data_IF_064462877112
#
_entry.id   IF_064462877112
#
_cell.length_a   1.000
_cell.length_b   1.000
_cell.length_c   1.000
_cell.angle_alpha   90.00
_cell.angle_beta   90.00
_cell.angle_gamma   90.00
#
_symmetry.space_group_name_H-M   'P 1'
#
loop_
_entity.id
_entity.type
_entity.pdbx_description
1 polymer ?
#
# COMPACT_ATOMS: atom_id res chain seq x y z
N UNK A 1 6.31 -49.24 49.00
CA UNK A 1 6.14 -47.60 48.45
C UNK A 1 6.64 -47.64 47.24
N UNK A 2 5.92 -47.34 46.44
CA UNK A 2 5.97 -47.69 44.51
C UNK A 2 6.72 -46.23 43.96
N UNK A 3 8.00 -46.43 43.61
CA UNK A 3 8.10 -45.42 42.56
C UNK A 3 7.31 -45.37 41.11
N UNK A 4 6.76 -44.04 41.29
CA UNK A 4 6.07 -44.44 39.30
C UNK A 4 7.13 -43.41 38.89
N UNK A 5 8.10 -43.71 37.95
CA UNK A 5 8.74 -43.42 36.67
C UNK A 5 7.88 -42.57 36.08
N UNK A 6 8.09 -41.57 36.09
CA UNK A 6 7.19 -40.72 34.53
C UNK A 6 8.00 -40.66 33.42
N UNK A 7 7.83 -41.07 32.15
CA UNK A 7 8.23 -41.15 30.91
C UNK A 7 7.96 -40.08 30.18
N UNK A 8 9.11 -39.13 29.89
CA UNK A 8 8.60 -38.08 28.91
C UNK A 8 9.05 -38.76 27.66
N UNK A 9 7.72 -38.79 27.30
CA UNK A 9 7.48 -38.56 25.74
C UNK A 9 7.69 -37.69 25.23
N UNK A 10 8.93 -37.23 24.74
CA UNK A 10 9.52 -36.38 23.55
C UNK A 10 8.26 -36.67 22.53
N UNK A 11 7.27 -35.76 22.46
CA UNK A 11 6.76 -35.11 21.03
C UNK A 11 7.52 -34.89 20.35
N UNK A 12 8.26 -35.24 19.36
CA UNK A 12 9.36 -35.03 18.11
C UNK A 12 8.33 -33.67 17.37
N UNK A 13 8.01 -33.04 18.11
CA UNK A 13 7.62 -31.46 16.97
C UNK A 13 8.41 -31.47 15.15
N UNK A 14 7.48 -32.79 14.76
CA UNK A 14 8.01 -32.42 13.52
C UNK A 14 7.53 -30.95 13.02
N UNK A 15 8.84 -29.78 13.40
CA UNK A 15 8.47 -28.85 12.76
C UNK A 15 8.35 -29.04 11.09
N UNK A 16 6.81 -28.93 10.70
CA UNK A 16 6.22 -29.16 9.27
C UNK A 16 6.83 -27.82 8.94
N UNK A 17 7.77 -27.63 8.55
CA UNK A 17 7.89 -26.83 6.90
C UNK A 17 7.25 -26.97 6.36
N UNK A 18 5.89 -25.80 6.43
CA UNK A 18 5.02 -25.59 5.36
C UNK A 18 6.21 -25.07 3.91
N UNK A 19 6.43 -26.07 3.57
CA UNK A 19 7.09 -25.98 2.11
C UNK A 19 6.54 -25.17 1.27
N UNK A 20 7.08 -24.08 0.25
CA UNK A 20 6.28 -23.13 -0.41
C UNK A 20 6.05 -24.30 -1.34
N UNK A 21 4.57 -24.31 -2.02
CA UNK A 21 4.15 -24.55 -3.36
C UNK A 21 3.65 -23.52 -4.09
N UNK A 22 4.55 -23.31 -5.30
CA UNK A 22 3.55 -22.42 -6.26
C UNK A 22 2.50 -22.68 -6.52
N UNK A 23 2.09 -21.60 -6.80
CA UNK A 23 0.44 -21.74 -7.12
C UNK A 23 0.57 -21.17 -8.95
N UNK A 24 -0.06 -21.73 -9.85
CA UNK A 24 0.08 -20.95 -11.20
C UNK A 24 -1.62 -20.24 -11.48
N UNK A 25 -1.52 -19.62 -12.68
CA UNK A 25 -2.97 -18.79 -12.91
C UNK A 25 -4.28 -19.34 -12.85
N UNK A 26 -4.48 -20.89 -12.86
CA UNK A 26 -5.50 -21.25 -13.01
C UNK A 26 -6.09 -21.73 -11.70
N UNK A 27 -4.96 -22.09 -10.33
CA UNK A 27 -5.10 -22.43 -9.35
C UNK A 27 -5.55 -21.49 -8.25
N UNK A 28 -5.13 -19.74 -8.85
CA UNK A 28 -4.91 -18.58 -8.22
C UNK A 28 -6.51 -17.74 -8.83
N UNK A 29 -7.01 -18.57 -9.94
CA UNK A 29 -8.41 -17.90 -10.23
C UNK A 29 -9.32 -18.69 -9.38
N UNK A 30 -9.77 -20.10 -9.40
CA UNK A 30 -10.10 -20.54 -8.57
C UNK A 30 -9.96 -20.08 -6.92
N UNK A 31 -8.91 -19.38 -6.10
CA UNK A 31 -8.69 -18.55 -4.89
C UNK A 31 -9.66 -17.61 -5.37
N UNK A 32 -9.80 -16.53 -6.39
CA UNK A 32 -10.23 -15.49 -6.20
C UNK A 32 -11.46 -15.29 -6.71
N UNK A 33 -12.26 -16.50 -7.22
CA UNK A 33 -13.42 -17.08 -7.65
C UNK A 33 -14.06 -17.39 -6.21
N UNK A 34 -13.38 -18.06 -5.40
CA UNK A 34 -13.93 -18.41 -3.79
C UNK A 34 -14.00 -16.92 -2.68
N UNK A 35 -13.43 -15.88 -3.18
CA UNK A 35 -13.21 -14.64 -2.90
C UNK A 35 -14.62 -13.79 -2.81
N UNK A 36 -14.82 -13.76 -4.30
CA UNK A 36 -15.39 -13.06 -5.39
C UNK A 36 -15.70 -12.98 -6.35
N UNK A 37 -16.82 -12.61 -7.10
CA UNK A 37 -17.20 -12.72 -8.78
C UNK A 37 -16.06 -11.95 -9.28
N UNK A 38 -15.25 -12.48 -10.51
CA UNK A 38 -14.64 -11.68 -11.21
C UNK A 38 -14.82 -12.23 -12.90
N UNK A 39 -14.94 -10.77 -13.32
CA UNK A 39 -14.99 -10.84 -15.12
C UNK A 39 -13.63 -11.15 -15.90
N UNK A 40 -12.63 -11.60 -15.43
CA UNK A 40 -11.40 -11.87 -15.88
C UNK A 40 -11.44 -13.21 -17.20
N UNK A 41 -11.04 -12.52 -18.47
CA UNK A 41 -11.43 -13.37 -19.62
C UNK A 41 -9.95 -13.96 -20.01
N UNK A 42 -9.29 -13.81 -19.51
CA UNK A 42 -7.57 -13.87 -19.87
C UNK A 42 -6.89 -15.29 -19.69
N UNK A 43 -5.87 -15.97 -20.45
CA UNK A 43 -5.60 -17.25 -20.63
C UNK A 43 -5.17 -17.53 -19.20
N UNK A 44 -5.05 -18.57 -19.03
CA UNK A 44 -4.54 -19.23 -17.13
C UNK A 44 -3.35 -19.91 -17.92
N UNK A 45 -2.94 -20.15 -19.45
CA UNK A 45 -1.88 -20.53 -20.00
C UNK A 45 -0.61 -19.38 -19.65
N UNK A 46 0.27 -19.30 -18.93
CA UNK A 46 0.73 -17.85 -18.53
C UNK A 46 2.07 -18.91 -17.69
N UNK A 47 3.46 -18.07 -18.15
CA UNK A 47 4.61 -18.53 -16.65
C UNK A 47 3.64 -18.52 -15.81
N UNK A 48 4.78 -18.91 -14.62
CA UNK A 48 4.85 -19.04 -12.97
C UNK A 48 4.67 -17.31 -13.01
N UNK A 49 4.07 -16.95 -11.87
CA UNK A 49 4.40 -15.49 -11.66
C UNK A 49 4.20 -15.45 -9.88
N UNK A 50 4.90 -14.03 -9.18
CA UNK A 50 5.17 -14.76 -8.05
C UNK A 50 3.16 -13.77 -7.36
N UNK A 51 2.35 -13.33 -8.36
CA UNK A 51 0.96 -12.64 -8.30
C UNK A 51 0.65 -13.23 -9.35
N UNK A 52 -1.25 -13.33 -9.17
CA UNK A 52 -2.09 -12.98 -9.75
C UNK A 52 -3.07 -12.28 -10.10
N UNK A 53 -3.40 -11.10 -11.01
CA UNK A 53 -4.35 -10.14 -10.63
C UNK A 53 -5.37 -10.48 -11.50
N UNK A 54 -6.92 -10.44 -11.32
CA UNK A 54 -8.07 -10.60 -11.91
C UNK A 54 -8.94 -9.54 -11.72
N UNK A 55 -9.48 -9.20 -12.71
CA UNK A 55 -10.34 -7.99 -12.92
C UNK A 55 -11.65 -8.55 -12.74
N UNK A 56 -12.48 -7.84 -12.08
CA UNK A 56 -13.94 -8.03 -11.56
C UNK A 56 -14.59 -7.37 -12.90
N UNK A 57 -14.03 -6.52 -13.27
CA UNK A 57 -14.79 -5.90 -14.63
C UNK A 57 -16.13 -4.75 -13.96
N UNK A 58 -16.64 -3.81 -15.01
CA UNK A 58 -17.40 -2.79 -15.11
C UNK A 58 -17.56 -2.01 -13.75
N UNK A 59 -16.21 -1.93 -13.40
CA UNK A 59 -15.53 -0.59 -12.14
C UNK A 59 -15.76 -1.30 -11.06
N UNK A 60 -15.86 -2.90 -10.84
CA UNK A 60 -15.76 -3.42 -9.45
C UNK A 60 -14.60 -3.72 -8.40
N UNK A 61 -13.41 -3.32 -9.37
CA UNK A 61 -12.21 -3.53 -8.48
C UNK A 61 -11.43 -4.88 -8.98
N UNK A 62 -10.46 -4.89 -8.68
CA UNK A 62 -9.72 -6.00 -8.90
C UNK A 62 -9.29 -6.85 -7.33
N UNK A 63 -8.57 -8.66 -7.74
CA UNK A 63 -8.13 -9.22 -6.83
C UNK A 63 -6.74 -9.42 -7.44
N UNK A 64 -5.91 -9.29 -6.27
CA UNK A 64 -4.43 -9.68 -6.32
C UNK A 64 -4.36 -10.86 -5.23
N UNK A 65 -4.02 -12.09 -6.11
CA UNK A 65 -3.83 -13.70 -5.50
C UNK A 65 -2.53 -13.65 -5.40
N UNK A 66 -2.34 -14.43 -4.68
CA UNK A 66 -0.57 -14.98 -4.42
C UNK A 66 -0.35 -16.27 -5.36
N UNK A 67 0.78 -15.80 -5.79
CA UNK A 67 1.57 -17.32 -6.52
C UNK A 67 2.22 -18.02 -5.70
N UNK A 68 1.94 -18.56 -4.34
CA UNK A 68 2.61 -19.43 -3.60
C UNK A 68 1.56 -19.24 -2.27
N UNK A 69 1.64 -21.02 -2.37
CA UNK A 69 0.49 -21.69 -0.81
C UNK A 69 1.22 -21.38 0.75
N UNK A 70 2.18 -20.68 0.73
CA UNK A 70 3.12 -20.32 1.63
C UNK A 70 2.68 -18.97 2.72
N UNK A 71 2.02 -18.11 1.59
CA UNK A 71 1.87 -17.25 1.61
C UNK A 71 0.37 -16.85 2.28
N UNK A 72 -0.30 -15.66 2.25
CA UNK A 72 -1.61 -15.54 2.88
C UNK A 72 -2.63 -15.21 1.21
N UNK A 73 -3.57 -16.32 0.62
CA UNK A 73 -4.11 -16.23 -0.63
C UNK A 73 -4.27 -15.19 -1.18
N UNK A 74 -4.75 -14.19 -0.61
CA UNK A 74 -5.03 -12.86 -1.15
C UNK A 74 -4.18 -11.95 -0.83
N UNK A 75 -3.26 -11.04 -1.77
CA UNK A 75 -2.47 -10.29 -1.36
C UNK A 75 -3.19 -8.44 -1.35
N UNK A 76 -4.50 -8.41 -2.03
CA UNK A 76 -4.69 -6.92 -1.57
C UNK A 76 -6.04 -7.07 -2.58
N UNK A 77 -7.26 -6.45 -2.27
CA UNK A 77 -8.35 -6.20 -3.39
C UNK A 77 -8.76 -4.61 -3.23
N UNK A 78 -9.45 -4.39 -4.43
CA UNK A 78 -10.18 -2.98 -4.25
C UNK A 78 -11.55 -3.33 -4.82
N UNK A 79 -12.76 -3.11 -4.26
CA UNK A 79 -14.29 -3.00 -4.30
C UNK A 79 -14.60 -2.03 -5.63
N UNK A 80 -13.81 -1.21 -6.07
CA UNK A 80 -13.87 0.16 -6.78
C UNK A 80 -12.94 0.16 -8.28
N UNK A 81 -13.17 0.49 -9.46
CA UNK A 81 -12.41 0.79 -9.96
C UNK A 81 -12.04 -0.24 -10.84
N UNK A 82 -11.07 0.04 -12.07
CA UNK A 82 -10.71 -0.91 -12.60
C UNK A 82 -9.46 -1.19 -13.02
N UNK A 83 -8.73 -2.22 -12.89
CA UNK A 83 -7.32 -2.48 -13.00
C UNK A 83 -6.97 -2.10 -14.83
N UNK A 84 -5.87 -1.33 -14.57
CA UNK A 84 -5.18 -0.93 -15.94
C UNK A 84 -3.89 -1.14 -15.53
N UNK A 85 -3.48 -2.04 -16.14
CA UNK A 85 -1.18 -2.23 -15.97
C UNK A 85 -0.61 -0.65 -16.20
N UNK A 86 -1.08 0.03 -17.39
CA UNK A 86 -0.14 0.95 -17.52
C UNK A 86 -0.49 2.02 -16.67
N UNK A 87 -1.31 2.46 -15.41
CA UNK A 87 -2.23 3.23 -14.54
C UNK A 87 -1.85 2.80 -13.37
N UNK A 88 -0.91 1.55 -12.70
CA UNK A 88 -0.46 1.60 -11.16
C UNK A 88 -0.09 2.65 -10.90
N UNK A 89 -0.55 2.96 -9.73
CA UNK A 89 0.36 3.93 -8.81
C UNK A 89 1.77 3.50 -8.24
N UNK A 90 2.84 4.08 -8.06
CA UNK A 90 4.00 3.90 -7.74
C UNK A 90 4.04 3.40 -6.20
N UNK A 91 3.36 3.60 -5.43
CA UNK A 91 3.64 2.67 -4.15
C UNK A 91 3.15 1.22 -4.15
N UNK A 92 1.99 1.01 -5.15
CA UNK A 92 1.53 -0.36 -5.51
C UNK A 92 2.42 -0.96 -6.08
N UNK A 93 2.81 -0.53 -7.54
CA UNK A 93 4.23 -1.04 -7.38
C UNK A 93 5.02 -1.91 -6.96
N UNK A 94 5.76 -0.64 -5.62
CA UNK A 94 6.93 -0.95 -4.65
C UNK A 94 6.08 -2.41 -4.18
N UNK A 95 4.92 -1.70 -3.49
CA UNK A 95 4.62 -3.24 -2.68
C UNK A 95 4.52 -4.07 -3.51
N UNK A 96 3.85 -4.65 -4.75
CA UNK A 96 4.10 -5.45 -5.59
C UNK A 96 5.45 -6.47 -5.26
N UNK A 97 6.44 -5.50 -6.30
CA UNK A 97 7.86 -5.64 -6.01
C UNK A 97 8.07 -6.20 -4.91
N UNK A 98 8.18 -5.36 -4.01
CA UNK A 98 8.60 -6.52 -2.39
C UNK A 98 7.76 -7.75 -2.22
N UNK A 99 6.01 -7.99 -2.68
CA UNK A 99 5.92 -8.82 -2.57
C UNK A 99 6.47 -10.27 -3.71
N UNK A 100 6.54 -9.96 -4.88
CA UNK A 100 7.03 -10.65 -5.67
C UNK A 100 8.99 -11.32 -5.12
N UNK A 101 9.51 -10.15 -4.87
CA UNK A 101 10.85 -10.66 -3.59
C UNK A 101 10.85 -11.74 -2.95
N UNK A 102 9.83 -11.66 -1.95
CA UNK A 102 9.32 -12.45 -1.06
C UNK A 102 9.11 -13.83 -1.49
N UNK A 103 7.92 -13.90 -2.69
CA UNK A 103 7.75 -14.88 -3.00
C UNK A 103 8.96 -15.47 -3.84
N UNK A 104 9.76 -15.20 -4.43
CA UNK A 104 10.32 -15.87 -5.18
C UNK A 104 12.37 -16.15 -4.23
N UNK A 105 12.19 -15.42 -3.20
CA UNK A 105 12.55 -16.04 -1.47
C UNK A 105 12.43 -17.41 -1.42
N UNK A 106 11.15 -17.39 -1.19
CA UNK A 106 10.72 -18.89 -1.06
C UNK A 106 10.35 -19.68 -1.57
N UNK A 107 10.26 -19.80 -3.48
CA UNK A 107 10.36 -20.53 -3.97
C UNK A 107 12.00 -21.14 -4.42
N UNK A 108 12.80 -20.47 -4.17
CA UNK A 108 14.18 -20.98 -4.21
C UNK A 108 14.61 -21.18 -2.81
N UNK A 109 14.07 -21.38 -2.05
CA UNK A 109 14.39 -22.03 -0.84
C UNK A 109 13.67 -22.88 -0.68
N UNK A 110 12.39 -23.41 -1.36
CA UNK A 110 11.24 -24.97 -1.04
C UNK A 110 12.24 -25.74 -1.67
N UNK A 111 11.84 -27.02 -0.91
CA UNK A 111 12.13 -28.38 -1.32
C UNK A 111 10.88 -28.62 -2.10
N UNK A 112 11.42 -29.10 -2.98
CA UNK A 112 10.44 -30.10 -4.10
C UNK A 112 9.46 -30.66 -3.44
N UNK A 113 7.95 -30.15 -3.17
CA UNK A 113 6.86 -30.59 -1.92
C UNK A 113 6.01 -31.20 -3.10
N UNK A 114 5.93 -33.13 -3.08
CA UNK A 114 4.87 -33.38 -3.70
C UNK A 114 3.42 -32.08 -4.04
N UNK A 115 3.04 -31.98 -5.49
CA UNK A 115 1.63 -30.96 -5.50
C UNK A 115 0.54 -31.67 -5.46
N UNK A 116 -0.04 -30.84 -4.25
CA UNK A 116 -1.69 -31.09 -4.60
C UNK A 116 -2.35 -29.87 -5.12
N UNK A 117 -3.37 -30.16 -6.37
CA UNK A 117 -4.02 -29.74 -7.10
C UNK A 117 -4.81 -28.79 -6.31
N UNK A 118 -4.93 -27.51 -6.33
CA UNK A 118 -5.50 -26.74 -5.83
C UNK A 118 -7.38 -27.06 -6.09
N UNK A 119 -8.26 -26.90 -5.32
CA UNK A 119 -9.83 -27.12 -5.12
C UNK A 119 -10.26 -25.87 -4.41
N UNK A 120 -11.36 -25.77 -4.75
CA UNK A 120 -12.25 -24.73 -4.30
C UNK A 120 -12.22 -24.53 -2.58
N UNK A 121 -12.52 -26.03 -2.32
CA UNK A 121 -12.68 -26.33 -0.75
C UNK A 121 -11.37 -25.84 -0.09
N UNK A 122 -9.69 -26.24 -0.59
CA UNK A 122 -8.54 -26.11 0.13
C UNK A 122 -8.27 -24.18 -0.04
N UNK A 123 -9.05 -23.69 -1.30
CA UNK A 123 -9.04 -22.25 -0.88
C UNK A 123 -9.75 -21.38 -0.31
N UNK A 124 -10.70 -22.43 0.44
CA UNK A 124 -12.13 -21.65 1.04
C UNK A 124 -11.58 -21.63 2.97
N UNK A 125 -10.98 -22.98 2.47
CA UNK A 125 -9.83 -23.38 4.07
C UNK A 125 -9.12 -22.16 4.01
N UNK A 126 -7.75 -21.83 2.92
CA UNK A 126 -7.00 -21.04 3.26
C UNK A 126 -7.63 -19.62 3.65
N UNK A 127 -8.85 -18.94 2.68
CA UNK A 127 -9.30 -17.97 3.11
C UNK A 127 -9.82 -17.91 4.48
N UNK A 128 -10.13 -19.04 5.24
CA UNK A 128 -10.96 -18.53 7.04
C UNK A 128 -9.96 -18.13 7.65
N UNK A 129 -10.81 -16.63 8.46
CA UNK A 129 -10.26 -16.24 9.15
C UNK A 129 -9.54 -16.89 10.32
N UNK A 130 -8.54 -16.64 10.96
CA UNK A 130 -7.68 -17.98 11.79
C UNK A 130 -8.78 -17.25 13.11
N UNK A 131 -9.03 -18.18 13.98
CA UNK A 131 -9.53 -18.21 15.08
C UNK A 131 -9.47 -16.99 16.41
N UNK A 132 -8.13 -17.06 16.46
CA UNK A 132 -7.61 -15.70 17.21
C UNK A 132 -8.15 -14.30 16.74
N UNK A 133 -8.44 -14.31 15.60
CA UNK A 133 -9.12 -12.86 14.83
C UNK A 133 -10.76 -12.89 14.99
N UNK A 134 -11.37 -13.69 15.55
CA UNK A 134 -12.51 -13.93 15.63
C UNK A 134 -13.39 -12.86 16.64
N UNK A 135 -12.58 -12.22 17.77
CA UNK A 135 -13.02 -11.02 18.27
C UNK A 135 -12.49 -10.04 17.66
N UNK A 136 -11.97 -9.61 16.59
CA UNK A 136 -11.45 -8.61 15.90
C UNK A 136 -12.74 -7.19 15.12
N UNK A 137 -12.96 -6.50 15.31
CA UNK A 137 -13.80 -5.61 14.32
C UNK A 137 -13.65 -4.73 13.34
N UNK A 138 -14.10 -4.79 12.29
CA UNK A 138 -14.16 -4.54 10.50
C UNK A 138 -13.82 -2.96 11.77
N UNK A 139 -12.23 -2.32 11.18
CA UNK A 139 -12.26 -0.69 11.35
C UNK A 139 -12.54 -0.04 9.85
N UNK A 140 -13.55 0.58 9.23
CA UNK A 140 -13.98 0.79 7.85
C UNK A 140 -12.85 2.19 7.30
N UNK A 141 -12.44 2.35 6.07
CA UNK A 141 -11.75 3.42 5.75
C UNK A 141 -11.71 4.43 6.34
N UNK A 142 -10.99 4.71 7.33
CA UNK A 142 -11.32 6.45 8.65
C UNK A 142 -11.11 7.53 7.67
N UNK A 143 -10.26 7.17 6.18
CA UNK A 143 -9.59 8.87 5.47
C UNK A 143 -10.71 9.11 4.55
N UNK A 144 -11.18 10.16 4.68
CA UNK A 144 -12.03 10.28 3.58
C UNK A 144 -11.58 11.06 2.38
N UNK A 145 -10.24 11.55 2.48
CA UNK A 145 -9.53 12.14 1.75
C UNK A 145 -9.01 11.36 0.37
N UNK A 146 -8.87 11.83 -0.62
CA UNK A 146 -8.27 10.99 -2.04
C UNK A 146 -7.32 12.30 -2.80
N UNK A 147 -6.16 12.06 -2.16
CA UNK A 147 -5.40 13.40 -2.46
C UNK A 147 -3.83 12.74 -3.08
N UNK A 148 -3.64 13.81 -3.73
CA UNK A 148 -2.34 12.91 -4.90
C UNK A 148 -1.05 14.13 -4.99
N UNK A 149 -0.18 13.88 -5.50
CA UNK A 149 1.08 14.58 -5.60
C UNK A 149 1.38 15.72 -6.83
N UNK A 150 0.19 15.62 -7.39
CA UNK A 150 -0.29 16.77 -8.37
C UNK A 150 -0.40 18.12 -8.00
N UNK A 151 -1.10 18.70 -9.01
CA UNK A 151 -1.84 19.90 -8.78
C UNK A 151 -3.31 19.34 -7.88
N UNK A 152 -3.80 19.93 -7.41
CA UNK A 152 -3.15 21.32 -6.57
C UNK A 152 -2.30 20.77 -5.45
N UNK A 153 -1.93 19.96 -4.94
CA UNK A 153 -1.26 19.66 -3.70
C UNK A 153 0.21 19.62 -4.23
N UNK A 154 0.42 20.25 -4.91
CA UNK A 154 2.11 20.45 -4.58
C UNK A 154 2.17 21.71 -5.20
N UNK A 155 1.32 22.77 -5.24
CA UNK A 155 1.40 24.45 -5.71
C UNK A 155 2.72 25.17 -5.03
N UNK A 156 2.92 24.69 -3.58
CA UNK A 156 3.97 25.38 -2.76
C UNK A 156 5.51 24.40 -2.73
N UNK A 157 5.23 23.39 -3.82
CA UNK A 157 6.07 22.51 -3.32
C UNK A 157 7.74 23.31 -4.27
N UNK A 158 8.75 23.00 -4.04
CA UNK A 158 10.07 23.56 -5.11
C UNK A 158 9.83 22.99 -6.06
N UNK A 159 10.84 24.01 -7.03
CA UNK A 159 10.73 24.22 -8.62
C UNK A 159 11.87 23.24 -8.74
N UNK A 160 11.73 22.14 -9.67
CA UNK A 160 13.18 21.35 -10.29
C UNK A 160 14.24 22.56 -10.98
N UNK A 161 15.60 21.50 -10.40
CA UNK A 161 16.49 22.56 -11.11
C UNK A 161 16.51 22.17 -12.90
N UNK A 162 16.53 21.67 -12.95
CA UNK A 162 16.41 20.40 -14.33
C UNK A 162 15.20 21.41 -15.30
N UNK A 163 14.20 21.59 -15.30
CA UNK A 163 13.22 22.22 -16.03
C UNK A 163 12.40 23.04 -15.51
N UNK A 164 12.58 23.38 -14.09
CA UNK A 164 11.72 24.49 -13.40
C UNK A 164 10.55 23.95 -13.64
N UNK A 165 10.19 23.36 -13.81
CA UNK A 165 8.60 22.73 -13.16
C UNK A 165 8.66 22.30 -12.25
N UNK A 166 7.28 22.40 -11.29
CA UNK A 166 6.55 22.16 -9.99
C UNK A 166 7.15 20.60 -9.55
N UNK A 167 7.84 20.32 -8.72
CA UNK A 167 8.22 19.06 -7.96
C UNK A 167 6.74 18.53 -7.68
N UNK A 168 6.73 17.26 -7.44
CA UNK A 168 5.34 16.16 -6.36
C UNK A 168 6.06 16.96 -5.27
N UNK A 169 4.30 16.74 -4.44
CA UNK A 169 4.20 16.84 -3.07
C UNK A 169 5.17 15.79 -2.34
N UNK A 170 5.54 14.62 -2.75
CA UNK A 170 6.27 13.53 -2.40
C UNK A 170 5.06 12.45 -1.69
N UNK A 171 5.17 11.10 -1.43
CA UNK A 171 4.26 9.79 -1.05
C UNK A 171 3.89 10.08 0.42
N UNK A 172 5.27 10.72 0.87
CA UNK A 172 4.77 11.15 2.64
C UNK A 172 4.29 12.10 2.50
N UNK A 173 4.67 13.12 2.40
CA UNK A 173 4.13 14.44 2.42
C UNK A 173 2.41 14.21 2.24
N UNK A 174 2.16 13.13 0.81
CA UNK A 174 0.71 12.94 1.19
C UNK A 174 0.01 12.50 1.90
N UNK A 175 0.55 11.13 2.23
CA UNK A 175 0.03 9.96 3.47
C UNK A 175 0.32 10.84 4.59
N UNK A 176 1.11 11.54 4.90
CA UNK A 176 0.68 12.33 6.06
C UNK A 176 -0.09 13.37 6.34
N UNK A 177 0.04 14.47 5.07
CA UNK A 177 -1.33 15.26 5.52
C UNK A 177 -2.37 14.71 5.35
N UNK A 178 -3.02 13.41 4.65
CA UNK A 178 -4.69 13.18 4.74
C UNK A 178 -4.60 12.92 5.97
N UNK A 179 -3.60 12.01 6.87
CA UNK A 179 -3.63 11.23 8.48
C UNK A 179 -3.61 13.03 9.52
N UNK A 180 -2.97 14.01 9.04
CA UNK A 180 -2.99 14.90 9.63
C UNK A 180 -4.64 15.64 9.38
N UNK A 181 -5.13 15.26 8.35
CA UNK A 181 -6.85 16.15 7.93
C UNK A 181 -7.11 15.34 8.45
N UNK A 182 -7.33 13.83 8.38
CA UNK A 182 -8.46 13.27 9.67
C UNK A 182 -8.47 13.83 11.01
N UNK A 183 -6.81 14.11 11.87
CA UNK A 183 -7.24 14.29 13.31
C UNK A 183 -7.41 15.70 13.51
N UNK A 184 -7.95 16.65 12.07
CA UNK A 184 -7.87 18.26 11.63
C UNK A 184 -8.64 18.63 13.31
N UNK A 185 -9.62 17.74 13.91
CA UNK A 185 -10.45 18.49 14.76
C UNK A 185 -9.67 18.59 15.98
N UNK A 186 -8.35 17.97 16.03
CA UNK A 186 -7.68 17.99 17.21
C UNK A 186 -6.37 18.85 17.23
N UNK A 187 -5.40 19.05 15.91
CA UNK A 187 -5.05 19.57 15.42
C UNK A 187 -4.67 20.95 15.25
N UNK A 188 -3.75 21.73 15.70
CA UNK A 188 -3.82 23.36 15.40
C UNK A 188 -4.07 23.76 14.03
N UNK A 189 -4.87 25.12 14.27
CA UNK A 189 -4.96 25.41 12.87
C UNK A 189 -4.27 26.56 12.42
N UNK A 190 -2.69 26.59 12.42
CA UNK A 190 -1.45 27.46 12.18
C UNK A 190 -0.17 26.68 12.07
N UNK A 191 1.09 26.90 11.38
CA UNK A 191 2.00 26.37 11.81
C UNK A 191 2.84 26.74 13.37
N UNK A 192 3.01 25.49 14.14
CA UNK A 192 3.81 26.23 15.39
C UNK A 192 5.50 26.71 15.40
N UNK A 193 6.15 26.47 13.97
CA UNK A 193 7.37 26.67 13.56
C UNK A 193 7.29 27.13 12.34
N UNK A 194 8.31 27.71 11.94
CA UNK A 194 8.65 28.23 10.21
C UNK A 194 9.09 26.86 9.92
N UNK A 195 8.76 26.18 8.81
CA UNK A 195 9.24 25.26 7.57
C UNK A 195 10.79 25.48 7.55
N UNK A 196 11.24 24.12 7.54
CA UNK A 196 12.90 24.64 7.39
C UNK A 196 13.19 24.62 5.77
N UNK A 197 14.25 25.15 5.25
CA UNK A 197 15.13 24.98 3.98
C UNK A 197 16.33 24.25 4.50
N UNK A 198 16.55 23.85 3.05
CA UNK A 198 17.76 23.03 2.83
C UNK A 198 17.96 22.76 1.02
N UNK A 199 18.98 22.52 0.90
CA UNK A 199 20.06 22.92 -0.59
C UNK A 199 19.84 21.67 -1.46
N UNK A 200 19.69 20.39 -0.94
CA UNK A 200 19.57 19.08 -1.31
C UNK A 200 18.31 18.68 -2.35
N UNK A 201 18.73 17.89 -3.22
CA UNK A 201 17.71 17.12 -4.26
C UNK A 201 17.57 17.96 -5.13
N UNK A 202 16.99 17.49 -6.16
CA UNK A 202 16.61 17.87 -7.49
C UNK A 202 15.52 19.16 -7.94
N UNK A 203 15.17 19.33 -6.04
CA UNK A 203 14.31 20.25 -6.12
C UNK A 203 14.42 21.11 -4.88
N UNK A 204 15.49 22.25 -4.29
CA UNK A 204 16.03 22.36 -3.11
C UNK A 204 14.78 23.28 -2.23
N UNK A 205 14.88 23.14 -1.25
CA UNK A 205 13.97 24.07 -0.49
C UNK A 205 14.67 25.42 -0.26
N UNK A 206 13.50 26.30 -0.57
CA UNK A 206 14.76 27.77 -0.74
C UNK A 206 13.59 28.44 0.39
N UNK A 207 12.51 28.52 0.29
CA UNK A 207 11.45 29.22 0.96
C UNK A 207 10.53 28.76 2.23
N UNK A 208 10.87 29.78 3.23
CA UNK A 208 9.63 28.95 4.54
C UNK A 208 8.78 29.78 4.69
N UNK A 209 7.35 28.50 5.03
CA UNK A 209 6.24 29.14 5.30
C UNK A 209 6.44 29.92 7.12
N UNK A 210 6.35 30.89 7.30
CA UNK A 210 6.84 31.03 8.88
C UNK A 210 5.41 30.66 9.95
N UNK A 211 5.80 30.71 10.68
CA UNK A 211 5.32 30.15 12.41
C UNK A 211 3.80 31.38 12.17
N UNK A 212 2.96 30.80 12.35
CA UNK A 212 1.51 31.53 12.68
C UNK A 212 0.69 31.32 10.73
N UNK A 213 1.39 30.62 9.87
CA UNK A 213 0.63 30.52 8.96
C UNK A 213 -0.20 29.42 9.09
N UNK A 214 -2.01 30.20 8.77
CA UNK A 214 -2.94 29.48 9.02
C UNK A 214 -3.16 27.95 8.04
N UNK A 215 -2.87 26.94 8.64
CA UNK A 215 -3.70 25.36 8.38
C UNK A 215 -5.20 25.33 8.25
N UNK A 216 -5.82 25.80 6.67
CA UNK A 216 -7.17 26.32 6.69
C UNK A 216 -8.26 24.69 6.53
N UNK A 217 -7.83 23.75 7.05
CA UNK A 217 -8.68 22.66 6.99
C UNK A 217 -10.07 22.80 6.72
N UNK A 218 -11.00 24.28 6.94
CA UNK A 218 -12.49 24.17 6.33
C UNK A 218 -12.28 24.60 4.93
N UNK A 219 -11.22 24.92 4.35
CA UNK A 219 -11.08 24.93 2.71
C UNK A 219 -10.62 23.75 1.99
N UNK A 220 -10.35 23.34 2.66
CA UNK A 220 -9.67 21.73 1.66
C UNK A 220 -10.38 20.70 1.79
N UNK A 221 -10.75 20.15 -0.29
CA UNK A 221 -11.04 19.70 -0.47
C UNK A 221 -10.55 18.05 -0.03
N UNK A 222 -12.09 17.54 -0.36
CA UNK A 222 -11.41 15.98 -0.14
C UNK A 222 -11.00 15.25 -1.37
N UNK A 223 -11.16 15.77 -2.55
CA UNK A 223 -10.29 15.44 -3.22
C UNK A 223 -10.40 16.64 -4.84
N UNK A 224 -8.89 16.52 -5.86
CA UNK A 224 -9.38 17.55 -6.71
C UNK A 224 -8.80 18.81 -6.43
N UNK A 225 -9.26 19.44 -7.64
CA UNK A 225 -8.94 21.56 -7.13
C UNK A 225 -10.43 21.77 -7.29
N UNK A 226 -10.23 23.29 -6.94
CA UNK A 226 -11.42 24.36 -6.48
C UNK A 226 -10.96 25.85 -6.66
N UNK A 227 -11.43 26.72 -6.02
CA UNK A 227 -11.13 27.79 -5.61
C UNK A 227 -9.02 28.03 -5.32
N UNK A 228 -8.84 28.80 -5.46
CA UNK A 228 -7.73 29.29 -5.05
C UNK A 228 -7.05 29.52 -3.97
N UNK A 229 -7.91 29.76 -3.44
CA UNK A 229 -7.94 29.47 -1.73
C UNK A 229 -8.42 28.04 -1.23
N UNK A 230 -8.76 27.26 -1.61
CA UNK A 230 -9.03 25.96 -1.48
C UNK A 230 -7.57 25.07 -1.67
N UNK A 231 -7.23 25.58 -2.81
CA UNK A 231 -6.27 24.97 -3.27
C UNK A 231 -4.88 25.12 -2.47
N UNK A 232 -4.82 26.54 -2.49
CA UNK A 232 -3.67 27.06 -1.50
C UNK A 232 -4.04 26.22 0.22
N UNK A 233 -4.92 25.80 0.08
CA UNK A 233 -4.98 25.60 1.59
C UNK A 233 -4.43 24.17 2.34
N UNK A 234 -4.67 23.27 1.00
CA UNK A 234 -3.92 21.38 1.01
C UNK A 234 -2.71 22.11 0.57
N UNK A 235 -2.28 23.02 -0.20
CA UNK A 235 -0.67 22.80 -0.66
C UNK A 235 0.04 23.31 0.47
N UNK A 236 -0.77 24.49 1.86
CA UNK A 236 0.31 24.49 2.65
C UNK A 236 0.01 23.30 3.51
N UNK A 237 -0.76 22.71 3.53
CA UNK A 237 -0.34 21.22 4.60
C UNK A 237 0.53 20.63 4.02
N UNK A 238 0.54 20.18 2.67
CA UNK A 238 1.58 19.40 2.04
C UNK A 238 2.88 19.89 2.01
N UNK A 239 2.83 20.91 1.80
CA UNK A 239 4.36 21.58 1.83
C UNK A 239 5.09 21.67 3.22
N UNK A 240 3.90 21.99 4.58
CA UNK A 240 4.46 21.97 5.41
C UNK A 240 5.00 20.68 6.53
N UNK A 241 4.16 19.71 6.08
CA UNK A 241 4.22 18.07 5.98
C UNK A 241 5.70 17.85 5.61
N UNK A 242 5.77 18.36 4.10
CA UNK A 242 6.62 17.23 3.38
C UNK A 242 8.39 18.22 3.33
N UNK A 243 8.70 19.55 3.88
CA UNK A 243 9.63 20.28 4.17
C UNK A 243 9.68 19.67 5.75
N UNK A 244 8.81 19.50 6.62
CA UNK A 244 9.22 18.97 8.20
C UNK A 244 9.66 17.60 8.43
N UNK A 245 9.40 16.94 7.12
CA UNK A 245 10.07 15.66 7.10
C UNK A 245 11.14 15.22 6.23
N UNK A 246 12.15 16.70 6.04
CA UNK A 246 13.08 16.79 5.26
C UNK A 246 13.30 15.94 4.04
N UNK A 247 12.62 15.97 3.34
CA UNK A 247 11.90 15.56 1.66
C UNK A 247 12.57 16.04 0.76
N UNK A 248 13.67 14.92 0.23
CA UNK A 248 14.45 14.87 -0.72
C UNK A 248 13.80 14.91 -2.43
N UNK A 249 12.59 16.38 -2.62
CA UNK A 249 12.19 16.82 -3.51
C UNK A 249 13.19 16.93 -5.05
N UNK A 250 12.31 16.67 -6.01
CA UNK A 250 12.77 16.29 -7.21
C UNK A 250 13.16 15.30 -8.13
N UNK A 251 12.94 14.06 -7.52
CA UNK A 251 12.52 12.44 -7.84
C UNK A 251 11.67 12.88 -8.82
N UNK A 252 11.08 12.49 -10.93
CA UNK A 252 10.40 12.33 -11.17
C UNK A 252 9.25 11.15 -11.05
N UNK A 253 9.44 10.34 -10.18
CA UNK A 253 8.33 9.10 -9.65
C UNK A 253 7.05 9.69 -8.68
N UNK A 254 7.46 10.81 -7.96
CA UNK A 254 7.16 11.11 -6.35
C UNK A 254 7.57 10.55 -5.35
N UNK A 255 8.62 9.87 -5.51
CA UNK A 255 9.08 9.77 -4.53
C UNK A 255 9.93 10.40 -3.63
N UNK A 256 9.89 10.63 -2.65
CA UNK A 256 10.24 11.17 -1.17
C UNK A 256 11.05 10.74 -0.92
N UNK A 257 12.13 10.49 -0.18
CA UNK A 257 12.98 10.27 0.64
C UNK A 257 13.25 10.82 1.63
N UNK A 258 13.49 10.78 3.08
CA UNK A 258 13.86 11.29 4.10
C UNK A 258 16.04 11.69 3.42
N UNK A 259 15.89 13.11 3.41
CA UNK A 259 17.88 12.79 3.45
C UNK A 259 18.22 13.00 4.93
#
# INVERSE_FOLDING_TARGET
>A
MNKKTILFSLALATSIQAGAVAIDRAEARIVAQALVEIADTTTDDVPWAPYYIFSRGAGKGFVIVSGDDATAPIVGYTECGDYVEEQIPQPLQNMLDAWAEKVTKLQENAPQQPREAASAQKARRRLAVAAYKSSWHDVPVLMATHWNQGYPYNLLAPHRTDNNNQALTGCLATAASQIIYYFRKDNPTALLYDTPTYGYGGAPVTVSLPKGTPVRYDLMKLSGGGTAKQDSAVAVLMYAAGTSSWLTYGAGDGTATSG
#
